data_IF_128450564944
#
_entry.id   IF_128450564944
#
_cell.length_a   1.000
_cell.length_b   1.000
_cell.length_c   1.000
_cell.angle_alpha   90.00
_cell.angle_beta   90.00
_cell.angle_gamma   90.00
#
_symmetry.space_group_name_H-M   'P 1'
#
loop_
_entity.id
_entity.type
_entity.pdbx_description
1 polymer ?
#
# COMPACT_ATOMS: atom_id res chain seq x y z
N UNK A 1 22.05 19.42 43.71
CA UNK A 1 20.95 18.61 43.08
C UNK A 1 19.48 19.23 42.77
N UNK A 2 19.04 19.83 43.87
CA UNK A 2 17.39 20.18 43.84
C UNK A 2 17.06 21.34 42.67
N UNK A 3 18.39 22.37 42.46
CA UNK A 3 18.36 23.90 41.66
C UNK A 3 17.89 22.75 40.01
N UNK A 4 18.77 22.00 39.64
CA UNK A 4 18.60 21.28 38.63
C UNK A 4 17.96 20.33 38.65
N UNK A 5 17.23 19.67 39.06
CA UNK A 5 15.60 18.81 38.76
C UNK A 5 14.80 20.26 38.73
N UNK A 6 14.57 21.40 39.31
CA UNK A 6 13.82 22.49 38.65
C UNK A 6 14.00 22.76 37.54
N UNK A 7 14.83 23.01 36.75
CA UNK A 7 15.62 23.68 35.92
C UNK A 7 15.16 22.72 34.67
N UNK A 8 15.51 21.33 35.01
CA UNK A 8 15.02 20.01 33.96
C UNK A 8 13.55 20.11 33.92
N UNK A 9 12.33 20.02 34.72
CA UNK A 9 11.31 19.85 35.19
C UNK A 9 10.77 21.28 34.52
N UNK A 10 11.30 22.82 34.58
CA UNK A 10 10.85 23.87 33.93
C UNK A 10 10.99 24.09 31.94
N UNK A 11 12.20 23.14 32.01
CA UNK A 11 12.13 23.01 30.23
C UNK A 11 11.05 21.84 29.88
N UNK A 12 10.98 21.14 30.61
CA UNK A 12 9.70 20.11 29.94
C UNK A 12 8.27 20.92 29.98
N UNK A 13 7.70 21.49 30.92
CA UNK A 13 6.55 22.20 31.22
C UNK A 13 6.86 23.17 30.04
N UNK A 14 7.94 23.76 29.57
CA UNK A 14 7.91 24.51 28.45
C UNK A 14 7.87 24.07 26.68
N UNK A 15 8.28 23.04 27.21
CA UNK A 15 8.29 22.13 26.13
C UNK A 15 6.53 21.62 25.36
N UNK A 16 5.97 21.20 26.77
CA UNK A 16 4.62 20.89 26.86
C UNK A 16 3.26 21.58 26.52
N UNK A 17 3.75 23.37 26.37
CA UNK A 17 3.41 24.45 26.45
C UNK A 17 3.42 24.28 24.83
N UNK A 18 4.93 24.81 24.55
CA UNK A 18 4.67 24.67 22.98
C UNK A 18 3.96 23.36 22.28
N UNK A 19 4.23 22.11 22.79
CA UNK A 19 3.53 21.53 22.15
C UNK A 19 1.72 21.62 22.08
N UNK A 20 1.00 21.82 23.11
CA UNK A 20 -0.13 21.95 23.32
C UNK A 20 -0.35 23.13 22.16
N UNK A 21 -0.09 24.42 22.39
CA UNK A 21 -0.31 25.81 21.99
C UNK A 21 -0.11 25.46 20.31
N UNK A 22 0.49 24.27 19.75
CA UNK A 22 1.08 24.48 18.41
C UNK A 22 0.05 24.37 17.46
N UNK A 23 -0.13 25.73 16.28
CA UNK A 23 -1.44 26.10 15.56
C UNK A 23 -0.95 24.90 14.66
N UNK A 24 -2.12 24.08 14.49
CA UNK A 24 -2.60 22.55 13.54
C UNK A 24 -3.07 23.17 12.10
N UNK A 25 -2.43 22.75 11.17
CA UNK A 25 -2.67 23.24 9.81
C UNK A 25 -3.72 22.19 9.19
N UNK A 26 -4.93 22.24 8.64
CA UNK A 26 -6.24 21.24 7.89
C UNK A 26 -4.83 21.25 6.78
N UNK A 27 -5.87 19.71 6.27
CA UNK A 27 -5.19 19.38 5.03
C UNK A 27 -5.22 20.58 4.03
N UNK A 28 -6.35 21.05 3.83
CA UNK A 28 -6.96 22.10 3.15
C UNK A 28 -6.77 23.72 3.29
N UNK A 29 -5.78 23.75 4.09
CA UNK A 29 -5.05 25.40 4.68
C UNK A 29 -3.80 25.43 4.07
N UNK A 30 -3.17 23.72 4.33
CA UNK A 30 -1.54 23.49 3.23
C UNK A 30 -2.10 23.85 2.00
N UNK A 31 -2.78 23.04 1.21
CA UNK A 31 -3.54 23.04 0.09
C UNK A 31 -3.27 24.40 -0.75
N UNK A 32 -4.13 25.34 0.35
CA UNK A 32 -4.04 26.42 -0.54
C UNK A 32 -2.99 27.68 0.01
N UNK A 33 -2.21 27.69 1.09
CA UNK A 33 -0.95 28.12 1.25
C UNK A 33 -0.12 27.19 0.02
N UNK A 34 -0.11 26.41 -0.46
CA UNK A 34 1.29 25.76 -1.59
C UNK A 34 0.29 26.28 -2.93
N UNK A 35 -0.33 26.44 -3.17
CA UNK A 35 -1.03 26.99 -4.34
C UNK A 35 -0.83 28.25 -4.76
N UNK A 36 -0.87 28.99 -3.80
CA UNK A 36 -0.97 30.60 -3.61
C UNK A 36 0.64 30.79 -3.91
N UNK A 37 1.42 30.22 -3.21
CA UNK A 37 3.02 30.51 -3.90
C UNK A 37 3.54 29.59 -4.71
N UNK A 38 2.37 28.74 -5.19
CA UNK A 38 3.13 28.28 -6.58
C UNK A 38 2.66 29.52 -7.85
N UNK A 39 1.52 30.09 -7.38
CA UNK A 39 1.19 31.13 -8.33
C UNK A 39 2.12 32.44 -8.40
N UNK A 40 2.61 32.58 -7.48
CA UNK A 40 3.96 33.86 -7.17
C UNK A 40 3.57 35.34 -7.18
N UNK A 41 2.24 35.28 -7.09
CA UNK A 41 1.92 36.94 -6.90
C UNK A 41 2.51 37.44 -6.37
N UNK A 42 3.26 36.91 -4.60
CA UNK A 42 3.90 37.38 -3.75
C UNK A 42 5.41 36.65 -3.44
N UNK A 43 6.12 37.36 -3.11
CA UNK A 43 7.65 36.43 -2.41
C UNK A 43 6.69 35.25 -1.55
N UNK A 44 7.56 33.97 -1.34
CA UNK A 44 7.17 32.86 -0.20
C UNK A 44 7.39 33.86 0.94
N UNK A 45 8.50 34.59 1.07
CA UNK A 45 8.73 35.07 2.74
C UNK A 45 7.76 36.11 2.92
N UNK A 46 6.76 36.78 2.09
CA UNK A 46 6.10 37.55 2.36
C UNK A 46 4.84 36.80 2.56
N UNK A 47 4.44 35.69 1.94
CA UNK A 47 3.35 34.47 2.30
C UNK A 47 3.58 34.03 3.74
N UNK A 48 5.05 33.17 3.72
CA UNK A 48 5.09 32.66 5.44
C UNK A 48 5.35 33.47 6.57
N UNK A 49 4.81 34.91 6.44
CA UNK A 49 4.75 35.53 7.45
C UNK A 49 3.24 36.24 7.57
N UNK A 50 2.55 36.37 6.43
CA UNK A 50 0.92 36.44 6.68
C UNK A 50 0.71 35.25 6.68
N UNK A 51 0.87 34.33 6.60
CA UNK A 51 0.31 32.79 7.14
C UNK A 51 0.61 32.68 8.70
N UNK A 52 1.79 33.06 8.85
CA UNK A 52 2.26 32.69 10.62
C UNK A 52 3.00 31.46 10.38
N UNK A 53 3.79 30.79 8.98
CA UNK A 53 4.53 29.47 8.82
C UNK A 53 5.85 29.65 8.91
N UNK A 54 6.87 28.83 9.24
CA UNK A 54 8.33 28.78 8.87
C UNK A 54 8.96 28.58 7.25
N UNK A 55 9.24 28.94 6.38
CA UNK A 55 9.76 28.84 5.01
C UNK A 55 9.96 27.37 4.74
N UNK A 56 10.39 26.64 5.84
CA UNK A 56 10.83 25.41 5.93
C UNK A 56 9.87 24.32 5.89
N UNK A 57 8.41 24.74 6.72
CA UNK A 57 7.26 23.86 6.70
C UNK A 57 6.48 24.30 4.99
N UNK A 58 6.40 25.23 4.47
CA UNK A 58 6.28 25.80 2.99
C UNK A 58 6.61 25.04 2.07
N UNK A 59 8.35 24.76 1.97
CA UNK A 59 8.70 24.14 0.87
C UNK A 59 8.76 22.49 1.34
N UNK A 60 8.63 22.25 2.29
CA UNK A 60 8.11 20.88 2.73
C UNK A 60 6.69 20.41 2.27
N UNK A 61 6.08 21.12 2.44
CA UNK A 61 4.53 20.85 1.77
C UNK A 61 4.45 20.84 0.41
N UNK A 62 4.81 22.28 0.07
CA UNK A 62 5.32 22.23 -1.46
C UNK A 62 5.90 21.32 -2.45
N UNK A 63 7.02 20.53 -1.37
CA UNK A 63 7.63 19.44 -2.32
C UNK A 63 6.42 18.25 -2.42
N UNK A 64 6.05 17.80 -1.26
CA UNK A 64 5.10 17.16 -0.91
C UNK A 64 4.14 16.92 -1.57
N UNK A 65 3.29 17.76 -1.69
CA UNK A 65 1.83 18.22 -2.66
C UNK A 65 2.81 17.90 -4.43
N UNK A 66 3.65 18.46 -4.48
CA UNK A 66 4.25 18.45 -6.00
C UNK A 66 4.44 17.20 -6.65
N UNK A 67 5.42 16.43 -5.86
CA UNK A 67 5.67 15.37 -5.55
C UNK A 67 4.56 13.84 -6.21
N UNK A 68 3.18 14.30 -5.43
CA UNK A 68 2.00 13.77 -4.81
C UNK A 68 1.53 13.50 -6.42
N UNK A 69 1.54 14.87 -6.80
CA UNK A 69 1.01 15.16 -8.36
C UNK A 69 1.78 14.82 -9.19
N UNK A 70 2.93 14.47 -9.28
CA UNK A 70 3.80 14.23 -10.29
C UNK A 70 3.78 12.32 -10.58
N UNK A 71 3.58 11.62 -8.96
CA UNK A 71 3.83 10.48 -9.08
C UNK A 71 2.07 10.10 -10.10
N UNK A 72 1.24 10.83 -9.39
CA UNK A 72 -0.01 10.41 -10.14
C UNK A 72 -0.31 10.43 -11.20
N UNK A 73 0.37 11.76 -12.00
CA UNK A 73 0.16 12.15 -13.11
C UNK A 73 1.29 11.31 -14.14
N UNK A 74 2.50 10.74 -13.31
CA UNK A 74 3.09 9.44 -13.87
C UNK A 74 2.61 8.20 -14.34
N UNK A 75 1.35 8.16 -13.34
CA UNK A 75 0.93 6.81 -13.80
C UNK A 75 1.57 5.84 -12.67
N UNK A 76 2.05 6.18 -11.66
CA UNK A 76 1.86 5.61 -10.42
C UNK A 76 0.77 5.21 -9.69
N UNK A 77 -0.45 4.71 -10.36
CA UNK A 77 -1.59 3.91 -10.11
C UNK A 77 -1.58 2.93 -9.30
N UNK A 78 -0.77 2.89 -8.29
CA UNK A 78 -0.96 2.44 -6.73
C UNK A 78 -2.50 2.62 -6.10
N UNK A 79 -3.29 1.54 -7.04
CA UNK A 79 -4.49 0.66 -6.60
C UNK A 79 -5.77 1.52 -6.09
N UNK A 80 -6.08 2.42 -6.82
CA UNK A 80 -7.83 2.31 -7.17
C UNK A 80 -8.01 1.58 -8.23
N UNK A 81 -7.45 0.24 -7.90
CA UNK A 81 -7.81 -1.16 -8.61
C UNK A 81 -9.62 -1.40 -8.11
N UNK A 82 -10.46 -0.92 -9.18
CA UNK A 82 -11.62 -0.76 -8.96
C UNK A 82 -12.28 -1.68 -8.17
N UNK A 83 -12.55 -1.69 -6.82
CA UNK A 83 -13.67 -2.77 -6.19
C UNK A 83 -14.14 -4.13 -7.12
N UNK A 84 -14.66 -3.55 -8.13
CA UNK A 84 -14.79 -4.54 -9.33
C UNK A 84 -14.02 -5.85 -9.64
N UNK A 85 -13.15 -5.00 -9.95
CA UNK A 85 -12.10 -5.95 -11.08
C UNK A 85 -11.52 -6.92 -10.17
N UNK A 86 -11.23 -6.26 -8.53
CA UNK A 86 -10.53 -6.87 -7.37
C UNK A 86 -11.13 -8.20 -7.32
N UNK A 87 -12.82 -7.98 -7.26
CA UNK A 87 -13.46 -8.93 -6.29
C UNK A 87 -14.01 -9.69 -7.88
N UNK A 88 -13.73 -9.70 -8.54
CA UNK A 88 -14.17 -10.12 -9.63
C UNK A 88 -12.93 -11.01 -10.05
N UNK A 89 -12.10 -11.25 -9.65
CA UNK A 89 -10.19 -11.68 -10.01
C UNK A 89 -10.44 -12.61 -8.53
N UNK A 90 -11.25 -12.06 -7.65
CA UNK A 90 -11.50 -12.87 -6.46
C UNK A 90 -12.67 -14.33 -6.79
N UNK A 91 -13.66 -13.56 -7.21
CA UNK A 91 -14.25 -14.46 -7.58
C UNK A 91 -14.08 -15.48 -8.49
N UNK A 92 -13.44 -15.36 -9.37
CA UNK A 92 -12.75 -16.15 -10.39
C UNK A 92 -11.70 -17.15 -9.86
N UNK A 93 -10.45 -16.82 -8.69
CA UNK A 93 -9.93 -17.61 -8.18
C UNK A 93 -10.73 -18.25 -7.42
N UNK A 94 -11.57 -18.13 -7.10
CA UNK A 94 -12.52 -18.93 -5.80
C UNK A 94 -13.11 -19.89 -7.05
N UNK A 95 -13.68 -19.59 -8.24
CA UNK A 95 -14.39 -20.86 -9.38
C UNK A 95 -13.26 -21.72 -9.53
N UNK A 96 -12.05 -20.92 -9.93
CA UNK A 96 -10.68 -22.30 -10.18
C UNK A 96 -10.45 -22.81 -9.32
N UNK A 97 -10.18 -22.56 -7.37
CA UNK A 97 -10.08 -23.40 -6.46
C UNK A 97 -10.95 -24.57 -6.03
N UNK A 98 -12.37 -23.83 -6.79
CA UNK A 98 -13.71 -25.26 -6.39
C UNK A 98 -13.47 -26.66 -7.40
N UNK A 99 -13.28 -25.62 -8.44
CA UNK A 99 -12.87 -26.69 -10.12
C UNK A 99 -11.46 -27.71 -10.01
N UNK A 100 -10.60 -27.20 -9.20
CA UNK A 100 -9.15 -27.84 -8.82
C UNK A 100 -9.79 -28.71 -7.94
N UNK A 101 -10.50 -28.82 -7.29
CA UNK A 101 -10.83 -29.43 -5.93
C UNK A 101 -11.60 -30.70 -6.27
N UNK A 102 -12.11 -30.82 -6.91
CA UNK A 102 -12.81 -31.83 -8.05
C UNK A 102 -11.42 -33.01 -9.06
N UNK A 103 -11.08 -32.29 -9.28
CA UNK A 103 -9.96 -33.37 -10.00
C UNK A 103 -8.96 -34.27 -9.23
N UNK A 104 -8.47 -33.93 -7.48
CA UNK A 104 -7.89 -34.61 -6.82
C UNK A 104 -9.02 -35.58 -6.22
N UNK A 105 -10.11 -35.46 -6.47
CA UNK A 105 -11.46 -36.32 -5.81
C UNK A 105 -11.79 -37.51 -7.00
N UNK A 106 -11.58 -37.18 -8.09
CA UNK A 106 -12.06 -37.65 -9.41
C UNK A 106 -10.64 -38.95 -8.79
N UNK A 107 -9.22 -38.42 -9.39
CA UNK A 107 -8.26 -39.21 -9.08
C UNK A 107 -7.74 -39.82 -8.42
N UNK A 108 -8.46 -39.82 -7.07
CA UNK A 108 -8.46 -40.58 -5.69
C UNK A 108 -9.32 -42.13 -6.03
N UNK A 109 -10.87 -41.41 -6.31
CA UNK A 109 -11.36 -43.01 -6.88
C UNK A 109 -11.38 -43.33 -7.64
N UNK A 110 -10.50 -43.20 -8.71
CA UNK A 110 -9.89 -43.80 -10.00
C UNK A 110 -9.27 -45.11 -9.50
N UNK A 111 -8.40 -44.18 -8.99
CA UNK A 111 -6.96 -45.17 -8.14
C UNK A 111 -7.28 -46.10 -7.48
N UNK A 112 -8.42 -45.19 -6.66
CA UNK A 112 -9.16 -46.84 -5.57
C UNK A 112 -9.87 -47.61 -6.21
N UNK A 113 -10.69 -47.17 -7.20
CA UNK A 113 -11.53 -48.41 -8.14
C UNK A 113 -10.76 -49.20 -9.06
N UNK A 114 -9.36 -48.65 -8.92
CA UNK A 114 -8.76 -49.89 -10.74
C UNK A 114 -7.78 -50.61 -9.53
N UNK A 115 -7.10 -50.03 -7.72
CA UNK A 115 -6.35 -51.29 -7.01
C UNK A 115 -7.70 -51.95 -6.54
N UNK A 116 -9.09 -51.67 -6.30
CA UNK A 116 -9.74 -53.00 -5.81
C UNK A 116 -9.79 -53.90 -7.15
N UNK A 117 -10.50 -53.59 -8.55
CA UNK A 117 -9.70 -54.66 -9.62
C UNK A 117 -9.05 -55.17 -9.72
N UNK A 118 -7.80 -55.50 -8.93
CA UNK A 118 -6.75 -55.83 -8.79
C UNK A 118 -5.60 -55.40 -10.25
N UNK A 119 -6.16 -54.49 -10.82
CA UNK A 119 -5.16 -54.20 -11.78
C UNK A 119 -4.29 -53.13 -11.30
N UNK A 120 -3.10 -53.56 -10.94
CA UNK A 120 -1.83 -53.26 -10.37
C UNK A 120 -1.26 -51.56 -11.36
N UNK A 121 -0.85 -50.98 -10.32
CA UNK A 121 -0.70 -49.49 -10.33
C UNK A 121 -0.47 -49.46 -12.03
N UNK A 122 -1.35 -48.81 -13.17
CA UNK A 122 -0.89 -48.82 -14.62
C UNK A 122 0.16 -47.25 -14.49
N UNK A 123 1.29 -47.66 -14.20
CA UNK A 123 2.20 -46.63 -14.26
C UNK A 123 2.46 -46.28 -15.78
N UNK A 124 2.34 -45.18 -15.87
CA UNK A 124 2.42 -44.05 -17.34
C UNK A 124 3.83 -44.20 -17.96
N UNK A 125 4.23 -44.71 -18.97
CA UNK A 125 5.49 -44.97 -19.13
C UNK A 125 6.51 -43.88 -18.73
N UNK A 126 7.57 -43.34 -18.63
CA UNK A 126 8.11 -42.04 -18.28
C UNK A 126 8.39 -41.05 -19.10
N UNK A 127 8.44 -40.97 -20.62
CA UNK A 127 7.83 -40.22 -21.61
C UNK A 127 6.67 -39.65 -20.92
N UNK A 128 5.42 -39.94 -20.59
CA UNK A 128 4.23 -39.56 -20.83
C UNK A 128 3.92 -38.54 -19.44
N UNK A 129 4.81 -39.14 -18.92
CA UNK A 129 5.20 -38.15 -17.00
C UNK A 129 5.43 -37.08 -17.44
N UNK A 130 6.69 -37.08 -17.93
CA UNK A 130 7.83 -36.14 -18.08
C UNK A 130 7.11 -34.96 -19.10
N UNK A 131 6.34 -35.45 -20.08
CA UNK A 131 5.39 -34.42 -21.36
C UNK A 131 4.26 -33.88 -20.03
N UNK A 132 3.54 -34.19 -19.43
CA UNK A 132 2.56 -33.97 -18.58
C UNK A 132 3.42 -32.71 -17.69
N UNK A 133 4.50 -32.51 -17.49
CA UNK A 133 5.26 -31.69 -16.11
C UNK A 133 5.56 -30.12 -16.93
N UNK A 134 6.21 -30.70 -18.20
CA UNK A 134 6.42 -29.85 -19.29
C UNK A 134 5.39 -28.72 -19.44
N UNK A 135 4.31 -29.00 -19.72
CA UNK A 135 2.89 -28.91 -19.86
C UNK A 135 2.66 -27.72 -19.13
N UNK A 136 2.56 -28.46 -17.60
CA UNK A 136 2.82 -27.56 -16.34
C UNK A 136 3.48 -26.52 -16.03
N UNK A 137 5.06 -26.76 -16.46
CA UNK A 137 5.67 -25.80 -15.73
C UNK A 137 6.23 -24.60 -17.25
N UNK A 138 5.65 -24.63 -18.57
CA UNK A 138 6.01 -23.50 -19.13
C UNK A 138 4.67 -22.38 -19.54
#
# INVERSE_FOLDING_TARGET
MAVYRRELALEQVVKDIRRATRRQFSAEEKIRIVLEGVRGEESIAELCRREGIAASMYYGWSKEFLDAGKRRLAGDTARAATSAEVKDLRREAQALKEAMADLPLENRLLKKACSRMGRGHMGYPPSEKAEIIRLVEA
#
